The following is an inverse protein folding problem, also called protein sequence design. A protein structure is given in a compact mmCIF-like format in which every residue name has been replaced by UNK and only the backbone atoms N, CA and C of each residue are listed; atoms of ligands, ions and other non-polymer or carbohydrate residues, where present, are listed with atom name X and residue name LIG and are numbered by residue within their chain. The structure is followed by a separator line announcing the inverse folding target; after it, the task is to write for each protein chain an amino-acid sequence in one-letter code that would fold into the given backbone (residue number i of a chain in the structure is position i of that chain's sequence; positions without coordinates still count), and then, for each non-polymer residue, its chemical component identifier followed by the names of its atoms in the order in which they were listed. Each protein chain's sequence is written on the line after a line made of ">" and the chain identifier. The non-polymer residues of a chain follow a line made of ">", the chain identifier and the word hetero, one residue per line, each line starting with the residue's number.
data_IF_037778292852
#
_entry.id   IF_037778292852
#
_cell.length_a   1.000
_cell.length_b   1.000
_cell.length_c   1.000
_cell.angle_alpha   90.00
_cell.angle_beta   90.00
_cell.angle_gamma   90.00
#
_symmetry.space_group_name_H-M   'P 1'
#
loop_
_entity.id
_entity.type
_entity.pdbx_description
1 polymer ?
#
# COMPACT_ATOMS: atom_id res chain seq x y z
N UNK A 1 0.94 -1.61 39.46
CA UNK A 1 0.44 -2.21 38.36
C UNK A 1 -1.10 -2.29 38.02
N UNK A 2 -1.14 -1.08 36.99
CA UNK A 2 -2.65 -0.93 36.61
C UNK A 2 -2.80 -1.19 35.33
N UNK A 3 -3.43 -2.60 35.48
CA UNK A 3 -3.61 -3.26 34.02
C UNK A 3 -3.93 -2.09 33.08
N UNK A 4 -3.88 -2.10 32.09
CA UNK A 4 -4.57 -1.02 30.54
C UNK A 4 -5.53 -2.28 30.20
N UNK A 5 -6.83 -2.30 30.66
CA UNK A 5 -7.87 -2.82 29.92
C UNK A 5 -8.00 -2.68 28.66
N UNK A 6 -7.21 -3.16 27.40
CA UNK A 6 -7.78 -2.78 25.79
C UNK A 6 -9.12 -2.64 25.75
N UNK A 7 -9.31 -1.08 25.57
CA UNK A 7 -10.63 -0.62 24.84
C UNK A 7 -11.10 -1.75 23.70
N UNK A 8 -12.10 -2.27 23.66
CA UNK A 8 -13.02 -3.12 22.55
C UNK A 8 -12.66 -2.53 21.65
N UNK A 9 -11.98 -3.09 20.28
CA UNK A 9 -12.16 -2.45 18.95
C UNK A 9 -13.40 -2.14 18.67
N UNK A 10 -14.08 -0.77 18.20
CA UNK A 10 -15.41 -0.62 17.56
C UNK A 10 -15.28 -1.81 16.41
N UNK A 11 -16.44 -1.86 15.85
CA UNK A 11 -16.66 -2.77 14.65
C UNK A 11 -17.71 -1.95 13.90
N UNK A 12 -17.99 -2.49 12.74
CA UNK A 12 -18.64 -2.11 11.84
C UNK A 12 -19.96 -1.67 12.47
N UNK A 13 -20.39 -2.79 13.11
CA UNK A 13 -21.88 -3.41 13.77
C UNK A 13 -22.31 -2.06 14.94
N UNK A 14 -21.34 -1.88 15.30
CA UNK A 14 -21.31 -0.40 16.50
C UNK A 14 -21.83 1.24 16.13
N UNK A 15 -21.37 1.20 14.81
CA UNK A 15 -21.38 2.19 13.95
C UNK A 15 -22.85 2.48 13.03
N UNK A 16 -23.08 0.78 12.90
CA UNK A 16 -24.33 0.72 12.05
C UNK A 16 -25.54 0.58 13.20
N UNK A 17 -25.45 0.35 14.42
CA UNK A 17 -26.61 0.26 15.44
C UNK A 17 -26.45 1.66 16.04
N UNK A 18 -25.33 2.84 15.46
CA UNK A 18 -25.58 4.38 16.28
C UNK A 18 -26.01 5.15 15.39
N UNK A 19 -25.66 4.40 13.82
CA UNK A 19 -26.50 5.31 12.62
C UNK A 19 -27.94 4.87 12.28
N UNK A 20 -28.72 3.83 12.91
CA UNK A 20 -29.52 2.83 12.57
C UNK A 20 -29.51 2.84 10.98
N UNK A 21 -29.02 2.19 10.63
CA UNK A 21 -28.68 1.34 9.46
C UNK A 21 -27.82 0.36 9.30
N UNK A 22 -27.87 -0.58 8.32
CA UNK A 22 -27.45 -2.16 8.01
C UNK A 22 -25.48 -1.76 8.12
N UNK A 23 -24.61 -3.20 8.49
CA UNK A 23 -23.40 -3.06 8.16
C UNK A 23 -23.33 -2.80 6.83
N UNK A 24 -24.00 -3.28 5.80
CA UNK A 24 -23.91 -2.76 4.30
C UNK A 24 -23.66 -1.80 4.01
N UNK A 25 -24.74 -0.74 4.20
CA UNK A 25 -24.79 0.39 3.99
C UNK A 25 -23.63 1.54 5.11
N UNK A 26 -23.18 0.99 5.85
CA UNK A 26 -21.68 1.75 6.62
C UNK A 26 -20.52 1.24 5.72
N UNK A 27 -21.19 0.07 5.15
CA UNK A 27 -19.82 -0.18 3.82
C UNK A 27 -19.91 0.33 3.27
N UNK A 28 -20.62 0.68 2.53
CA UNK A 28 -20.95 1.62 1.24
C UNK A 28 -20.47 2.86 1.50
N UNK A 29 -20.76 3.32 2.19
CA UNK A 29 -21.10 4.88 2.63
C UNK A 29 -18.90 4.63 3.01
N UNK A 30 -18.48 4.18 3.90
CA UNK A 30 -16.96 4.23 4.07
C UNK A 30 -16.02 3.56 3.07
N UNK A 31 -16.56 3.36 2.11
CA UNK A 31 -16.01 2.74 0.76
C UNK A 31 -16.18 3.64 -0.18
N UNK A 32 -17.04 4.94 -0.45
CA UNK A 32 -17.50 5.64 -1.53
C UNK A 32 -18.23 5.21 -2.71
N UNK A 33 -18.35 4.16 -1.86
CA UNK A 33 -19.51 3.75 -2.69
C UNK A 33 -21.23 3.69 -2.71
N UNK A 34 -21.16 4.48 -2.11
CA UNK A 34 -22.83 5.29 -1.59
C UNK A 34 -23.65 5.91 -2.95
N UNK A 35 -22.86 6.28 -3.73
CA UNK A 35 -23.56 7.21 -5.54
C UNK A 35 -24.91 6.16 -5.76
N UNK A 36 -26.10 6.59 -5.75
CA UNK A 36 -27.36 6.01 -6.52
C UNK A 36 -27.94 4.88 -5.47
N UNK A 37 -27.42 4.55 -4.19
CA UNK A 37 -27.53 3.63 -3.25
C UNK A 37 -27.87 4.16 -2.32
N UNK A 38 -27.43 5.00 -1.42
CA UNK A 38 -27.92 5.83 -0.15
C UNK A 38 -27.91 7.19 -0.11
N UNK A 39 -28.76 7.92 0.61
CA UNK A 39 -29.49 9.09 0.60
C UNK A 39 -28.31 9.79 1.19
N UNK A 40 -28.22 11.28 1.61
CA UNK A 40 -27.14 12.15 1.75
C UNK A 40 -27.62 11.77 3.58
N UNK A 41 -28.44 11.93 3.90
CA UNK A 41 -28.75 12.06 5.04
C UNK A 41 -28.03 10.66 5.55
N UNK A 42 -28.43 9.89 5.29
CA UNK A 42 -27.90 8.37 5.65
C UNK A 42 -26.55 8.37 5.83
N UNK A 43 -25.71 8.86 4.58
CA UNK A 43 -24.72 9.06 4.71
C UNK A 43 -23.67 10.07 5.67
N UNK A 44 -24.15 11.16 5.66
CA UNK A 44 -23.79 11.78 7.20
C UNK A 44 -24.28 11.32 8.46
N UNK A 45 -25.28 10.35 8.56
CA UNK A 45 -25.82 9.58 10.08
C UNK A 45 -24.36 8.73 10.05
N UNK A 46 -24.04 7.85 9.40
CA UNK A 46 -22.93 6.82 9.23
C UNK A 46 -21.74 7.67 9.25
N UNK A 47 -20.97 8.78 8.61
CA UNK A 47 -19.79 9.36 8.40
C UNK A 47 -19.75 9.66 10.23
N UNK A 48 -20.73 10.55 10.65
CA UNK A 48 -20.93 11.27 12.05
C UNK A 48 -20.87 10.15 13.48
N UNK A 49 -21.29 9.04 13.21
CA UNK A 49 -21.72 7.78 13.87
C UNK A 49 -19.76 7.42 14.35
N UNK A 50 -19.27 7.17 12.93
CA UNK A 50 -18.18 6.30 12.53
C UNK A 50 -17.02 7.51 13.23
N UNK A 51 -17.18 8.37 13.11
CA UNK A 51 -16.45 10.34 13.90
C UNK A 51 -16.21 9.64 15.73
N UNK A 52 -17.78 9.97 16.07
CA UNK A 52 -18.35 9.78 17.18
C UNK A 52 -17.40 8.49 18.27
N UNK A 53 -17.27 7.49 17.49
CA UNK A 53 -16.71 6.37 17.58
C UNK A 53 -15.55 6.28 17.58
N UNK A 54 -14.58 6.95 17.16
CA UNK A 54 -13.34 6.89 16.54
C UNK A 54 -13.45 5.55 16.07
N UNK A 55 -14.66 5.39 14.90
CA UNK A 55 -14.37 3.83 14.26
C UNK A 55 -12.98 4.29 12.96
N UNK A 56 -12.26 3.19 12.44
CA UNK A 56 -10.88 3.15 11.74
C UNK A 56 -11.84 1.73 10.87
N UNK A 57 -11.92 1.90 9.53
CA UNK A 57 -12.29 0.93 9.19
C UNK A 57 -11.19 -0.43 9.27
N UNK A 58 -11.45 -1.56 8.99
CA UNK A 58 -10.23 -2.67 9.54
C UNK A 58 -9.59 -2.95 7.83
N UNK A 59 -8.57 -2.52 7.92
CA UNK A 59 -8.03 -2.57 6.70
C UNK A 59 -7.26 -4.05 6.05
N UNK A 60 -6.88 -4.67 7.23
CA UNK A 60 -7.19 -6.53 7.02
C UNK A 60 -8.66 -6.91 6.32
N UNK A 61 -9.59 -7.25 7.19
CA UNK A 61 -11.02 -7.45 6.12
C UNK A 61 -10.98 -7.12 5.35
N UNK A 62 -11.00 -5.90 4.88
CA UNK A 62 -11.22 -5.15 3.39
C UNK A 62 -10.44 -5.90 2.48
N UNK A 63 -8.93 -6.02 2.79
CA UNK A 63 -8.12 -6.56 1.91
C UNK A 63 -8.47 -7.91 1.55
N UNK A 64 -8.54 -8.77 2.37
CA UNK A 64 -8.89 -10.11 2.62
C UNK A 64 -10.37 -9.92 1.70
N UNK A 65 -11.26 -9.38 1.53
CA UNK A 65 -12.90 -9.39 0.68
C UNK A 65 -11.99 -8.90 -0.91
N UNK A 66 -11.30 -8.22 -0.81
CA UNK A 66 -10.89 -7.61 -2.19
C UNK A 66 -9.68 -8.19 -3.21
N UNK A 67 -9.03 -9.12 -1.89
CA UNK A 67 -7.77 -10.32 -2.24
C UNK A 67 -6.99 -8.70 -2.58
N UNK A 68 -6.70 -7.76 -1.93
CA UNK A 68 -5.78 -6.25 -2.94
C UNK A 68 -5.56 -5.51 -1.47
N UNK A 69 -3.98 -4.78 -0.74
CA UNK A 69 -3.75 -4.69 -0.28
C UNK A 69 -3.65 -3.53 -0.10
N UNK A 70 -4.04 -3.09 -1.67
CA UNK A 70 -3.38 -1.47 -2.41
C UNK A 70 -2.31 -0.96 -1.61
N UNK A 71 -1.09 -1.43 -1.58
CA UNK A 71 -0.11 -1.81 -1.30
C UNK A 71 1.12 -1.86 -2.39
N UNK A 72 2.03 -0.76 -2.74
CA UNK A 72 3.19 -1.41 -3.73
C UNK A 72 4.64 -1.45 -2.75
N UNK A 73 5.21 -2.66 -3.07
CA UNK A 73 6.53 -2.71 -2.57
C UNK A 73 8.15 -2.02 -3.28
N UNK A 74 8.84 -1.47 -2.29
CA UNK A 74 9.75 -0.34 -3.35
C UNK A 74 11.20 -1.26 -2.43
N UNK A 75 11.69 -1.95 -3.07
CA UNK A 75 12.67 -2.64 -2.86
C UNK A 75 13.84 -1.60 -3.49
N UNK A 76 14.80 -1.21 -2.70
CA UNK A 76 15.98 -0.25 -3.60
C UNK A 76 17.39 -0.65 -2.41
N UNK A 77 18.35 0.16 -3.17
CA UNK A 77 19.25 0.53 -2.72
C UNK A 77 19.72 1.79 -2.66
N UNK A 78 20.19 1.80 -1.13
CA UNK A 78 21.29 3.41 -0.75
C UNK A 78 20.20 4.80 -1.09
N UNK A 79 19.10 4.09 -0.86
CA UNK A 79 18.36 5.58 -1.64
C UNK A 79 18.30 6.82 -0.33
N UNK A 80 18.22 6.08 1.21
CA UNK A 80 18.44 7.22 1.98
C UNK A 80 19.46 8.15 2.12
N UNK A 81 20.53 7.89 1.14
CA UNK A 81 21.76 8.08 1.28
C UNK A 81 22.47 9.24 0.18
N UNK A 82 21.38 9.46 -0.93
CA UNK A 82 21.12 9.86 -1.79
C UNK A 82 20.24 10.95 -2.05
N UNK A 83 20.35 12.63 -2.50
CA UNK A 83 19.53 13.89 -2.77
C UNK A 83 18.87 13.30 -3.81
N UNK A 84 18.57 12.58 -5.08
CA UNK A 84 18.21 11.73 -5.66
C UNK A 84 17.37 11.23 -5.52
N UNK A 85 17.55 9.72 -4.46
CA UNK A 85 16.69 9.19 -4.23
C UNK A 85 15.19 9.93 -3.65
N UNK A 86 15.90 10.95 -2.46
CA UNK A 86 14.66 11.61 -1.60
C UNK A 86 13.50 12.16 -3.08
N UNK A 87 13.84 12.71 -4.41
CA UNK A 87 12.98 13.03 -5.81
C UNK A 87 12.01 11.76 -6.05
N UNK A 88 12.78 10.85 -6.10
CA UNK A 88 12.55 9.50 -6.80
C UNK A 88 10.99 9.18 -5.78
N UNK A 89 11.46 8.61 -4.30
CA UNK A 89 10.09 8.63 -3.39
C UNK A 89 9.57 9.24 -3.16
N UNK A 90 9.64 10.86 -3.37
CA UNK A 90 8.48 11.64 -3.08
C UNK A 90 7.70 11.74 -4.31
N UNK A 91 7.84 11.54 -5.95
CA UNK A 91 7.16 11.19 -6.94
C UNK A 91 6.64 9.66 -6.60
N UNK A 92 7.23 8.88 -6.42
CA UNK A 92 6.72 6.89 -6.28
C UNK A 92 5.45 7.59 -4.87
N UNK A 93 5.65 8.03 -4.23
CA UNK A 93 4.57 8.33 -2.71
C UNK A 93 3.45 8.84 -3.62
N UNK A 94 3.56 10.19 -4.15
CA UNK A 94 2.42 11.10 -4.45
C UNK A 94 1.79 9.94 -5.63
N UNK A 95 2.17 9.41 -6.90
CA UNK A 95 1.88 8.89 -7.43
C UNK A 95 0.94 7.87 -6.92
N UNK A 96 1.80 6.71 -6.18
CA UNK A 96 0.80 5.65 -5.61
C UNK A 96 -0.59 6.24 -4.30
N UNK A 97 -0.08 7.21 -3.74
CA UNK A 97 -1.19 7.78 -3.40
C UNK A 97 -2.31 8.49 -3.54
N UNK A 98 -2.08 9.25 -5.32
CA UNK A 98 -3.17 8.94 -6.02
C UNK A 98 -3.92 8.29 -6.74
N UNK A 99 -3.01 6.61 -6.67
CA UNK A 99 -4.06 5.28 -6.78
C UNK A 99 -4.31 5.11 -6.16
N UNK A 100 -5.24 5.43 -4.66
CA UNK A 100 -5.18 5.02 -3.16
C UNK A 100 -4.36 3.75 -3.05
N UNK A 101 -3.03 3.67 -3.28
CA UNK A 101 -1.73 3.15 -2.74
C UNK A 101 -0.88 3.46 -1.78
N UNK A 102 -0.65 2.59 -0.84
CA UNK A 102 0.47 2.99 0.28
C UNK A 102 1.73 2.19 -0.53
N UNK A 103 2.99 3.07 -0.26
CA UNK A 103 4.17 2.51 -0.65
C UNK A 103 4.66 1.76 0.49
N UNK A 104 5.58 0.74 0.71
CA UNK A 104 6.42 -0.08 1.60
C UNK A 104 7.31 -0.10 1.39
N UNK A 105 8.72 0.67 1.23
CA UNK A 105 10.23 1.05 1.40
C UNK A 105 11.21 -0.33 2.05
N UNK A 106 11.73 -0.87 1.43
CA UNK A 106 13.26 -1.86 2.01
C UNK A 106 14.28 -1.30 1.54
N UNK A 107 15.37 -0.13 1.79
CA UNK A 107 16.15 0.06 1.76
C UNK A 107 17.41 -1.05 2.19
N UNK A 108 18.17 -1.42 1.17
CA UNK A 108 19.40 -2.45 1.37
C UNK A 108 20.52 -2.31 1.39
N UNK A 109 20.87 -0.86 1.29
CA UNK A 109 21.56 0.29 1.78
C UNK A 109 22.82 -0.56 0.36
N UNK A 110 24.06 -0.82 0.97
CA UNK A 110 25.00 -1.29 0.15
C UNK A 110 24.70 -3.04 0.34
N UNK A 111 23.76 -3.69 0.83
CA UNK A 111 23.42 -5.17 0.96
C UNK A 111 22.70 -5.91 0.08
N UNK A 112 23.14 -5.76 -1.54
CA UNK A 112 22.04 -5.96 -2.51
C UNK A 112 22.02 -7.74 -2.32
N UNK A 113 22.96 -8.06 -1.94
CA UNK A 113 22.45 -9.76 -2.03
C UNK A 113 21.51 -9.93 -1.06
N UNK A 114 20.72 -9.18 0.11
CA UNK A 114 19.23 -9.12 0.50
C UNK A 114 18.11 -9.02 -0.35
N UNK A 115 18.29 -8.68 -1.09
CA UNK A 115 16.92 -8.52 -2.14
C UNK A 115 16.18 -9.74 -2.25
N UNK A 116 16.25 -10.60 -2.35
CA UNK A 116 15.27 -11.74 -2.24
C UNK A 116 14.43 -11.69 -1.15
N UNK A 117 15.24 -11.37 -0.01
CA UNK A 117 14.57 -11.34 1.81
C UNK A 117 13.66 -10.12 1.71
N UNK A 118 13.85 -9.30 1.05
CA UNK A 118 13.30 -8.01 0.99
C UNK A 118 12.13 -8.41 0.28
N UNK A 119 11.99 -9.08 -1.11
CA UNK A 119 10.73 -9.19 -1.82
C UNK A 119 10.35 -10.07 -1.36
N UNK A 120 10.61 -11.51 -0.36
CA UNK A 120 9.92 -12.60 0.70
C UNK A 120 9.03 -11.65 1.16
N UNK A 121 9.71 -11.10 2.60
CA UNK A 121 9.21 -9.62 3.20
C UNK A 121 8.47 -9.15 3.17
N UNK A 122 8.33 -8.67 1.61
CA UNK A 122 7.07 -7.61 1.00
C UNK A 122 5.88 -8.77 0.66
N UNK A 123 6.07 -9.77 -0.40
CA UNK A 123 5.25 -10.74 -0.54
C UNK A 123 4.68 -11.12 0.49
N UNK A 124 4.83 -11.56 1.71
CA UNK A 124 4.73 -12.14 3.07
C UNK A 124 3.74 -11.07 3.79
N UNK A 125 3.52 -9.79 3.34
CA UNK A 125 2.63 -8.88 3.92
C UNK A 125 1.70 -8.28 2.54
N UNK A 126 1.67 -8.92 1.76
CA UNK A 126 0.86 -9.48 0.66
C UNK A 126 0.90 -7.87 -0.52
N UNK A 127 1.84 -7.40 -0.92
CA UNK A 127 1.98 -6.30 -1.29
C UNK A 127 1.04 -6.54 -2.83
N UNK A 128 0.95 -6.14 -3.25
CA UNK A 128 0.01 -6.02 -4.98
C UNK A 128 0.88 -5.94 -5.76
N UNK A 129 1.91 -5.00 -5.87
CA UNK A 129 3.45 -5.01 -7.07
C UNK A 129 4.32 -5.05 -6.52
N UNK A 130 5.47 -4.85 -6.94
CA UNK A 130 6.85 -4.34 -6.89
C UNK A 130 7.95 -3.54 -7.52
N UNK A 131 8.27 -2.75 -7.09
CA UNK A 131 9.31 -2.03 -7.76
C UNK A 131 10.83 -1.84 -6.91
N UNK A 132 11.06 -2.61 -7.91
CA UNK A 132 13.02 -3.01 -7.38
C UNK A 132 13.54 -1.86 -8.55
N UNK A 133 14.60 -1.04 -7.72
CA UNK A 133 15.02 0.39 -8.07
C UNK A 133 16.47 -0.08 -7.90
N UNK A 134 17.37 0.72 -8.49
CA UNK A 134 18.68 1.09 -8.15
C UNK A 134 19.02 2.53 -8.09
N UNK A 135 19.92 3.36 -7.50
CA UNK A 135 20.37 4.12 -7.07
C UNK A 135 21.20 4.89 -8.71
N UNK A 136 21.99 4.13 -9.11
CA UNK A 136 22.56 4.42 -10.58
C UNK A 136 22.00 3.43 -11.18
N UNK A 137 22.30 3.47 -12.88
CA UNK A 137 21.12 2.38 -14.14
C UNK A 137 22.32 1.52 -13.79
N UNK A 138 21.96 0.59 -13.46
CA UNK A 138 22.46 -0.93 -13.12
C UNK A 138 21.70 -2.24 -14.09
N UNK A 139 22.65 -2.74 -14.74
CA UNK A 139 22.43 -3.81 -15.67
C UNK A 139 22.61 -5.34 -14.99
N UNK A 140 21.56 -6.00 -14.55
CA UNK A 140 21.68 -6.86 -13.44
C UNK A 140 21.67 -8.38 -14.45
N UNK A 141 22.76 -8.83 -13.96
CA UNK A 141 22.90 -10.31 -14.45
C UNK A 141 21.71 -11.47 -14.16
N UNK A 142 20.41 -10.92 -13.40
CA UNK A 142 20.02 -12.28 -13.14
C UNK A 142 18.56 -11.19 -12.59
N UNK A 143 17.52 -11.47 -13.58
CA UNK A 143 16.05 -10.50 -12.74
C UNK A 143 15.89 -10.81 -11.76
N UNK A 144 15.51 -10.15 -10.76
CA UNK A 144 15.20 -10.59 -9.20
C UNK A 144 13.59 -11.00 -9.37
N UNK A 145 13.36 -12.31 -8.84
CA UNK A 145 12.31 -13.48 -8.67
C UNK A 145 11.37 -12.78 -7.47
N UNK A 146 10.14 -12.95 -8.54
CA UNK A 146 8.61 -12.36 -7.75
C UNK A 146 7.93 -13.14 -8.10
N UNK A 147 6.90 -13.59 -6.78
CA UNK A 147 5.58 -14.10 -7.35
C UNK A 147 4.27 -13.07 -7.50
N UNK A 148 4.52 -11.61 -7.22
CA UNK A 148 3.72 -10.35 -7.76
C UNK A 148 4.00 -9.60 -8.94
N UNK A 149 3.84 -8.90 -9.58
CA UNK A 149 3.76 -8.42 -10.58
C UNK A 149 5.03 -7.52 -9.85
N UNK A 150 6.09 -7.60 -10.57
CA UNK A 150 7.60 -6.75 -10.57
C UNK A 150 7.79 -6.11 -11.57
N UNK A 151 8.30 -4.71 -11.36
CA UNK A 151 8.64 -4.05 -12.21
C UNK A 151 10.49 -3.35 -12.23
N UNK A 152 10.91 -2.89 -12.58
CA UNK A 152 12.52 -2.39 -12.87
C UNK A 152 11.95 -0.77 -12.97
N UNK A 153 12.96 -0.10 -12.19
CA UNK A 153 13.01 1.31 -12.47
C UNK A 153 15.03 1.50 -12.27
N UNK A 154 15.34 1.99 -13.01
CA UNK A 154 16.71 2.82 -13.35
C UNK A 154 17.90 1.47 -13.37
N UNK A 155 17.10 0.18 -13.90
CA UNK A 155 17.82 -1.09 -13.99
C UNK A 155 17.25 -1.75 -15.10
N UNK A 156 18.12 -2.58 -15.54
CA UNK A 156 17.57 -3.64 -16.59
C UNK A 156 18.43 -5.22 -16.40
N UNK A 157 17.61 -6.00 -17.10
CA UNK A 157 18.54 -7.48 -17.20
C UNK A 157 18.60 -7.56 -18.30
N UNK A 158 19.84 -8.59 -18.25
CA UNK A 158 20.11 -9.11 -19.73
C UNK A 158 19.31 -10.34 -20.02
N UNK A 159 19.24 -10.08 -21.42
CA UNK A 159 18.29 -10.72 -21.91
C UNK A 159 16.48 -10.58 -21.63
N UNK A 160 15.50 -11.41 -21.88
CA UNK A 160 13.97 -11.34 -22.22
C UNK A 160 13.79 -10.95 -20.63
N UNK A 161 13.54 -9.81 -20.45
CA UNK A 161 13.42 -8.63 -19.21
C UNK A 161 11.88 -8.70 -18.28
N UNK A 162 12.24 -8.38 -17.40
CA UNK A 162 10.89 -7.85 -16.85
C UNK A 162 10.92 -6.20 -17.42
N UNK A 163 9.62 -5.53 -17.04
CA UNK A 163 9.01 -4.27 -17.65
C UNK A 163 10.50 -3.26 -16.61
N UNK A 164 10.47 -2.52 -17.57
CA UNK A 164 12.13 -1.50 -16.75
C UNK A 164 11.62 0.25 -16.82
N UNK A 165 11.71 1.02 -16.46
CA UNK A 165 11.56 2.55 -16.39
C UNK A 165 12.61 2.79 -15.96
N UNK A 166 13.56 3.65 -17.02
CA UNK A 166 14.74 4.76 -16.85
C UNK A 166 15.00 5.69 -17.00
N UNK A 167 15.75 6.63 -16.75
CA UNK A 167 15.36 8.00 -17.36
C UNK A 167 15.86 7.73 -19.02
N UNK A 168 15.07 8.92 -19.50
CA UNK A 168 15.61 8.99 -21.00
C UNK A 168 16.72 10.33 -20.86
N UNK A 169 18.05 10.04 -20.77
CA UNK A 169 19.50 10.80 -21.40
C UNK A 169 20.03 10.81 -22.30
N UNK A 170 19.05 10.59 -23.06
CA UNK A 170 19.12 11.38 -24.78
C UNK A 170 19.19 12.76 -24.94
#
# INVERSE_FOLDING_TARGET
>A
MTGSKGRARVRAADVAAAAGVSTTAVSFVLNGRDAGNISSATRDRVLKAAEELDYRPNYVARSLRRNSTNSIGLVTDAFASSPFGGRLLAAATETADTADHVLLMMDLGHRTERAAEAIAALESRRVDAIIYATMGFTQLDEPPVSRVPLVLANCVTRGPGRPSVSPDDA
#
